data_IF_178619123048
#
_entry.id   IF_178619123048
#
_cell.length_a   1.000
_cell.length_b   1.000
_cell.length_c   1.000
_cell.angle_alpha   90.00
_cell.angle_beta   90.00
_cell.angle_gamma   90.00
#
_symmetry.space_group_name_H-M   'P 1'
#
loop_
_entity.id
_entity.type
_entity.pdbx_description
1 polymer ?
#
# COMPACT_ATOMS: atom_id res chain seq x y z
N UNK A 1 6.84 -12.96 -4.11
CA UNK A 1 6.98 -12.53 -3.02
C UNK A 1 5.88 -13.05 -2.15
N UNK A 2 6.43 -12.87 -0.76
CA UNK A 2 6.07 -13.20 0.28
C UNK A 2 5.49 -12.72 1.54
N UNK A 3 4.52 -12.32 2.17
CA UNK A 3 3.66 -11.70 3.09
C UNK A 3 3.15 -12.86 4.02
N UNK A 4 3.18 -12.55 5.43
CA UNK A 4 2.70 -12.36 6.64
C UNK A 4 1.40 -12.01 7.02
N UNK A 5 0.48 -12.54 7.14
CA UNK A 5 -0.39 -12.01 7.99
C UNK A 5 -0.29 -11.47 9.67
N UNK A 6 -0.96 -10.18 10.00
CA UNK A 6 -0.21 -9.22 11.38
C UNK A 6 -0.14 -10.81 12.75
N UNK A 7 -0.75 -11.92 12.75
CA UNK A 7 -0.96 -12.77 13.75
C UNK A 7 0.18 -14.15 13.41
N UNK A 8 0.54 -13.46 11.78
CA UNK A 8 1.34 -15.09 11.50
C UNK A 8 0.65 -16.09 11.35
N UNK A 9 -0.74 -16.51 11.39
CA UNK A 9 -1.37 -17.57 11.06
C UNK A 9 -1.93 -18.03 9.50
N UNK A 10 -1.16 -16.63 8.80
CA UNK A 10 -1.43 -17.06 7.31
C UNK A 10 -0.06 -16.40 6.87
N UNK A 11 0.34 -16.90 5.57
CA UNK A 11 1.42 -16.54 4.74
C UNK A 11 0.53 -16.49 3.04
N UNK A 12 0.51 -15.33 2.80
CA UNK A 12 0.33 -15.38 1.30
C UNK A 12 2.20 -15.17 0.37
N UNK A 13 1.61 -15.78 -0.80
CA UNK A 13 3.07 -16.26 -1.69
C UNK A 13 2.63 -16.14 -3.03
N UNK A 14 3.09 -15.08 -3.47
CA UNK A 14 3.19 -14.74 -5.22
C UNK A 14 4.55 -14.95 -5.74
N UNK A 15 4.06 -16.41 -6.80
CA UNK A 15 4.69 -17.21 -7.39
C UNK A 15 5.62 -16.33 -8.58
N UNK A 16 6.82 -16.70 -9.13
CA UNK A 16 7.14 -16.60 -10.60
C UNK A 16 6.30 -16.65 -11.75
N UNK A 17 5.28 -16.94 -11.74
CA UNK A 17 3.89 -17.29 -12.62
C UNK A 17 2.64 -16.08 -12.41
N UNK A 18 3.29 -15.16 -11.13
CA UNK A 18 2.28 -14.30 -10.53
C UNK A 18 0.98 -14.45 -10.16
N UNK A 19 1.03 -16.25 -9.49
CA UNK A 19 0.17 -16.78 -8.86
C UNK A 19 -0.09 -16.21 -7.67
N UNK A 20 -1.29 -15.76 -7.20
CA UNK A 20 -1.82 -15.80 -5.37
C UNK A 20 -1.57 -17.14 -5.10
N UNK A 21 -0.86 -17.24 -3.71
CA UNK A 21 -1.48 -18.87 -2.79
C UNK A 21 -1.31 -18.28 -1.63
N UNK A 22 -2.13 -18.80 -0.76
CA UNK A 22 -2.20 -18.58 1.08
C UNK A 22 -2.15 -19.85 1.69
N UNK A 23 -1.76 -19.96 2.40
CA UNK A 23 -1.45 -21.21 3.20
C UNK A 23 -2.11 -20.51 4.43
N UNK A 24 -2.48 -21.31 5.52
CA UNK A 24 -2.41 -21.41 7.44
C UNK A 24 -1.50 -22.23 7.77
N UNK A 25 -0.41 -21.25 8.33
CA UNK A 25 0.71 -21.77 8.26
C UNK A 25 0.94 -22.70 9.78
N UNK A 26 0.01 -23.04 11.23
CA UNK A 26 -0.12 -23.97 11.31
C UNK A 26 -0.15 -25.28 10.71
N UNK A 27 -1.15 -25.31 10.30
CA UNK A 27 -0.95 -26.52 8.94
C UNK A 27 -0.69 -27.02 7.96
N UNK A 28 -0.17 -25.91 7.07
CA UNK A 28 0.33 -26.13 5.44
C UNK A 28 -0.90 -26.38 5.09
N UNK A 29 -2.32 -25.81 5.24
CA UNK A 29 -3.05 -25.87 4.37
C UNK A 29 -3.57 -24.75 3.47
N UNK A 30 -3.51 -24.62 2.38
CA UNK A 30 -3.79 -23.82 1.13
C UNK A 30 -5.24 -23.36 1.31
N UNK A 31 -5.36 -22.14 1.83
CA UNK A 31 -6.48 -21.73 1.83
C UNK A 31 -7.23 -20.50 0.76
N UNK A 32 -6.23 -20.34 -0.28
CA UNK A 32 -6.72 -19.31 -1.59
C UNK A 32 -5.62 -20.00 -2.39
N UNK A 33 -6.16 -20.22 -3.53
CA UNK A 33 -5.56 -20.28 -4.86
C UNK A 33 -5.67 -19.95 -6.34
N UNK A 34 -5.00 -18.27 -6.63
CA UNK A 34 -5.70 -17.80 -7.66
C UNK A 34 -4.65 -17.26 -8.55
N UNK A 35 -4.62 -17.39 -10.04
CA UNK A 35 -3.83 -16.81 -10.81
C UNK A 35 -3.67 -16.67 -12.36
N UNK A 36 -5.05 -17.46 -12.80
CA UNK A 36 -5.88 -17.51 -14.20
C UNK A 36 -5.85 -16.40 -15.18
N UNK A 37 -6.41 -15.11 -14.36
CA UNK A 37 -6.90 -14.15 -14.94
C UNK A 37 -6.54 -12.85 -14.94
N UNK A 38 -5.33 -13.03 -14.26
CA UNK A 38 -4.39 -11.20 -14.07
C UNK A 38 -3.19 -11.61 -13.10
N UNK A 39 -2.14 -10.74 -13.51
CA UNK A 39 -1.02 -10.96 -13.09
C UNK A 39 -1.03 -10.43 -11.16
N UNK A 40 -1.13 -11.04 -10.26
CA UNK A 40 -1.03 -10.10 -9.12
C UNK A 40 0.33 -9.90 -8.75
N UNK A 41 0.72 -8.59 -8.35
CA UNK A 41 1.63 -7.40 -8.11
C UNK A 41 1.99 -7.63 -6.68
N UNK A 42 1.16 -7.55 -5.51
CA UNK A 42 0.93 -7.08 -4.80
C UNK A 42 0.03 -7.90 -3.74
N UNK A 43 0.08 -8.09 -2.13
CA UNK A 43 -0.96 -8.09 -1.45
C UNK A 43 -1.20 -7.74 0.05
N UNK A 44 -1.84 -7.58 0.55
CA UNK A 44 -1.92 -7.18 2.05
C UNK A 44 -3.32 -7.96 2.88
N UNK A 45 -2.42 -7.88 4.11
CA UNK A 45 -4.14 -8.42 5.10
C UNK A 45 -4.51 -7.69 5.60
N UNK A 46 -5.69 -7.27 5.93
CA UNK A 46 -5.90 -6.37 7.17
C UNK A 46 -5.57 -6.81 8.78
N UNK A 47 -5.54 -5.80 9.51
CA UNK A 47 -5.38 -6.43 10.56
C UNK A 47 -5.59 -6.84 11.66
N UNK A 48 -6.88 -7.41 11.37
CA UNK A 48 -7.81 -8.03 12.16
C UNK A 48 -7.79 -9.55 11.12
N UNK A 49 -7.03 -9.70 9.97
CA UNK A 49 -6.93 -10.57 8.99
C UNK A 49 -8.28 -11.13 8.28
N UNK A 50 -9.52 -10.25 8.71
CA UNK A 50 -11.21 -10.71 8.03
C UNK A 50 -10.64 -10.62 6.57
N UNK A 51 -9.86 -9.25 5.50
CA UNK A 51 -9.64 -9.12 4.24
C UNK A 51 -8.29 -9.38 3.79
N UNK A 52 -8.06 -9.69 2.69
CA UNK A 52 -6.85 -10.10 1.70
C UNK A 52 -7.02 -8.80 0.28
N UNK A 53 -6.15 -7.63 0.31
CA UNK A 53 -6.56 -7.10 -0.57
C UNK A 53 -5.41 -7.62 -1.38
N UNK A 54 -5.40 -7.37 -2.87
CA UNK A 54 -4.32 -7.94 -3.75
C UNK A 54 -4.50 -7.06 -5.14
N UNK A 55 -3.58 -6.82 -5.66
CA UNK A 55 -3.11 -5.72 -6.40
C UNK A 55 -2.75 -6.32 -7.61
N UNK A 56 -3.24 -6.05 -8.87
CA UNK A 56 -3.30 -6.99 -9.80
C UNK A 56 -2.76 -5.90 -10.96
N UNK A 57 -2.10 -6.68 -12.01
CA UNK A 57 -1.38 -5.60 -13.13
C UNK A 57 -3.01 -4.95 -14.36
N UNK A 58 -4.14 -6.13 -14.29
CA UNK A 58 -5.43 -5.59 -14.75
C UNK A 58 -6.26 -4.50 -14.46
N UNK A 59 -5.43 -3.05 -13.41
CA UNK A 59 -5.93 -2.07 -13.35
C UNK A 59 -6.91 -2.45 -11.93
N UNK A 60 -7.10 -3.43 -11.29
CA UNK A 60 -8.73 -3.72 -10.45
C UNK A 60 -7.43 -4.23 -9.06
N UNK A 61 -7.99 -3.68 -8.11
CA UNK A 61 -7.43 -4.25 -6.35
C UNK A 61 -9.17 -5.20 -6.44
N UNK A 62 -8.72 -6.66 -5.88
CA UNK A 62 -9.15 -7.64 -5.77
C UNK A 62 -9.43 -7.63 -4.39
N UNK A 63 -10.29 -7.93 -3.35
CA UNK A 63 -10.41 -8.08 -1.83
C UNK A 63 -10.80 -8.95 -1.82
N UNK A 64 -10.35 -10.13 -1.17
CA UNK A 64 -10.74 -11.39 -0.35
C UNK A 64 -11.58 -11.18 1.29
N UNK A 65 -12.44 -11.91 1.38
CA UNK A 65 -13.52 -11.95 3.05
C UNK A 65 -12.69 -13.28 3.44
N UNK A 66 -12.64 -13.41 4.60
CA UNK A 66 -12.55 -14.97 5.09
C UNK A 66 -13.48 -15.03 6.11
N UNK A 67 -14.21 -16.71 6.08
CA UNK A 67 -14.55 -17.33 7.08
C UNK A 67 -14.15 -17.72 8.16
N UNK A 68 -12.72 -17.73 8.02
CA UNK A 68 -11.60 -18.28 9.26
C UNK A 68 -11.57 -19.46 8.72
N UNK A 69 -12.01 -19.99 7.60
CA UNK A 69 -11.39 -21.04 7.04
C UNK A 69 -11.00 -20.81 6.01
N UNK A 70 -11.02 -20.26 5.00
CA UNK A 70 -10.66 -19.83 3.15
C UNK A 70 -11.34 -18.59 3.14
N UNK A 71 -10.27 -18.11 2.39
CA UNK A 71 -10.60 -16.76 1.31
C UNK A 71 -11.70 -17.10 0.35
N UNK A 72 -12.63 -16.84 0.52
CA UNK A 72 -13.57 -17.03 -0.59
C UNK A 72 -14.89 -16.26 -1.42
N UNK A 73 -15.02 -14.88 -0.83
CA UNK A 73 -15.38 -14.15 -1.19
C UNK A 73 -14.94 -12.76 -1.54
N UNK A 74 -14.82 -12.90 -3.01
CA UNK A 74 -14.03 -11.62 -3.92
C UNK A 74 -15.40 -10.31 -4.32
N UNK A 75 -14.71 -9.27 -4.03
CA UNK A 75 -14.84 -8.06 -4.32
C UNK A 75 -13.97 -7.79 -5.19
N UNK A 76 -14.12 -6.48 -6.32
CA UNK A 76 -13.10 -6.02 -7.03
C UNK A 76 -13.47 -4.51 -6.95
N UNK A 77 -12.60 -3.72 -6.37
CA UNK A 77 -12.25 -2.45 -6.63
C UNK A 77 -11.95 -1.63 -8.03
N UNK A 78 -12.64 -1.11 -8.82
CA UNK A 78 -12.54 -0.17 -9.95
C UNK A 78 -12.64 0.87 -9.81
N UNK A 79 -11.68 1.39 -10.51
CA UNK A 79 -11.33 3.04 -10.64
C UNK A 79 -9.69 3.71 -11.13
N UNK A 80 -8.68 2.47 -10.83
CA UNK A 80 -7.51 2.63 -11.80
C UNK A 80 -7.51 2.75 -13.32
N UNK A 81 -6.83 3.16 -13.74
CA UNK A 81 -6.73 3.09 -15.24
C UNK A 81 -5.87 2.27 -15.69
N UNK A 82 -4.83 1.89 -15.05
CA UNK A 82 -3.51 1.52 -15.52
C UNK A 82 -3.07 0.37 -13.86
N UNK A 83 -2.65 -0.72 -13.99
CA UNK A 83 -2.55 -2.23 -12.85
C UNK A 83 -1.60 -1.02 -11.79
N UNK A 84 -2.37 -2.10 -11.02
CA UNK A 84 -2.22 -1.48 -9.18
C UNK A 84 -1.00 -2.40 -8.73
N UNK A 85 0.22 -1.30 -8.74
CA UNK A 85 1.49 -1.43 -8.41
C UNK A 85 1.54 -2.25 -6.49
N UNK A 86 1.42 -1.37 -5.44
CA UNK A 86 1.29 -1.57 -4.26
C UNK A 86 -0.39 -1.71 -3.42
N UNK A 87 -0.51 -2.13 -2.36
CA UNK A 87 -1.81 -1.83 -1.59
C UNK A 87 -1.13 -1.80 0.23
N UNK A 88 -1.78 -1.08 0.87
CA UNK A 88 -1.84 -1.52 2.12
C UNK A 88 -3.06 -0.91 3.26
N UNK A 89 -3.66 -1.75 4.12
CA UNK A 89 -4.27 -1.22 4.54
C UNK A 89 -3.60 -0.63 6.25
N UNK A 90 -4.44 0.30 6.61
CA UNK A 90 -4.23 1.53 7.53
C UNK A 90 -4.19 0.13 9.01
N UNK A 91 -3.46 0.81 10.03
CA UNK A 91 -3.12 0.41 11.57
C UNK A 91 -4.51 -0.06 11.93
N UNK A 92 -5.36 1.09 11.46
CA UNK A 92 -6.66 0.53 12.00
C UNK A 92 -7.79 -0.41 11.36
N UNK A 93 -7.07 -0.81 10.75
CA UNK A 93 -7.88 -1.50 9.35
C UNK A 93 -9.05 -0.61 8.76
N UNK A 94 -9.84 0.82 8.89
CA UNK A 94 -10.73 1.54 8.38
C UNK A 94 -10.02 2.15 7.03
N UNK A 95 -9.16 1.74 6.55
CA UNK A 95 -9.00 2.67 5.33
C UNK A 95 -7.71 1.68 4.46
N UNK A 96 -7.79 1.55 3.31
CA UNK A 96 -7.09 0.59 2.43
C UNK A 96 -6.59 1.81 1.03
N UNK A 97 -4.80 1.84 1.32
CA UNK A 97 -4.56 2.48 -0.19
C UNK A 97 -4.37 1.70 -0.95
N UNK A 98 -4.26 2.05 -2.08
CA UNK A 98 -3.53 1.37 -3.49
C UNK A 98 -2.93 2.03 -4.45
N UNK A 99 -2.02 2.06 -4.89
CA UNK A 99 -0.99 2.92 -6.01
C UNK A 99 -0.69 2.44 -7.17
N UNK A 100 -0.94 3.14 -8.10
CA UNK A 100 -0.84 2.49 -9.58
C UNK A 100 -0.04 3.28 -10.37
N UNK A 101 0.35 2.64 -11.67
CA UNK A 101 1.00 2.97 -12.91
C UNK A 101 0.65 4.10 -13.37
N UNK A 102 -1.16 4.26 -12.61
CA UNK A 102 -1.67 5.21 -13.76
C UNK A 102 -1.50 6.92 -12.90
N UNK A 103 -0.35 6.80 -11.74
CA UNK A 103 -0.20 7.92 -11.30
C UNK A 103 -0.86 8.34 -10.34
N UNK A 104 -1.77 7.24 -9.49
CA UNK A 104 -2.94 8.16 -8.20
C UNK A 104 -2.59 7.13 -7.37
N UNK A 105 -2.93 7.34 -6.01
CA UNK A 105 -3.11 6.55 -5.13
C UNK A 105 -4.28 6.57 -4.75
N UNK A 106 -5.16 5.77 -4.38
CA UNK A 106 -6.85 5.56 -4.18
C UNK A 106 -6.95 5.33 -2.58
N UNK A 107 -7.59 5.70 -1.78
CA UNK A 107 -8.09 5.46 -0.12
C UNK A 107 -9.59 5.13 -0.39
N UNK A 108 -9.59 4.12 -0.04
CA UNK A 108 -10.94 2.97 0.05
C UNK A 108 -11.38 3.67 1.55
N UNK A 109 -13.19 3.52 1.88
CA UNK A 109 -13.57 2.85 3.20
C UNK A 109 -13.36 1.30 3.12
N UNK A 110 -12.89 0.34 4.21
CA UNK A 110 -13.08 -0.66 4.51
C UNK A 110 -14.56 -1.41 4.38
N UNK A 111 -15.13 -0.47 5.30
CA UNK A 111 -16.57 -0.69 5.63
C UNK A 111 -16.86 -0.67 4.55
N UNK A 112 -17.09 -0.18 3.48
CA UNK A 112 -17.78 0.02 2.63
C UNK A 112 -17.44 -0.93 1.09
N UNK A 113 -16.28 -1.34 1.08
CA UNK A 113 -15.69 -2.82 0.18
C UNK A 113 -16.51 -3.72 0.33
N UNK A 114 -17.14 -3.83 2.03
CA UNK A 114 -18.35 -5.23 1.84
C UNK A 114 -19.61 -5.04 1.52
N UNK A 115 -19.55 -3.64 0.87
CA UNK A 115 -21.31 -3.53 0.33
C UNK A 115 -21.48 -3.02 -1.05
N UNK A 116 -22.84 -2.95 -1.61
CA UNK A 116 -22.45 -3.19 -3.22
C UNK A 116 -22.46 -1.60 -3.50
N UNK A 117 -22.10 -0.94 -2.56
CA UNK A 117 -21.17 0.19 -2.97
C UNK A 117 -19.53 0.84 -2.83
N UNK A 118 -19.08 0.52 -4.20
CA UNK A 118 -17.63 0.76 -4.04
C UNK A 118 -17.38 2.67 -4.06
N UNK A 119 -17.02 2.97 -2.93
CA UNK A 119 -16.82 4.71 -2.40
C UNK A 119 -15.10 4.47 -2.33
N UNK A 120 -14.84 5.55 -3.30
CA UNK A 120 -13.50 6.03 -2.74
C UNK A 120 -13.52 7.48 -1.78
N UNK A 121 -13.13 6.98 -0.73
CA UNK A 121 -12.47 8.42 -0.13
C UNK A 121 -11.83 9.85 -0.49
N UNK A 122 -10.67 9.29 -1.20
CA UNK A 122 -9.49 9.98 -1.48
C UNK A 122 -8.54 9.68 -2.74
N UNK A 123 -8.46 10.80 -3.36
CA UNK A 123 -7.43 10.35 -4.40
C UNK A 123 -6.53 11.02 -4.60
N UNK A 124 -4.77 10.74 -4.75
CA UNK A 124 -3.69 11.36 -4.68
C UNK A 124 -2.90 11.42 -6.01
N UNK A 125 -2.52 12.06 -6.62
CA UNK A 125 -1.85 12.28 -7.81
C UNK A 125 -0.65 12.57 -7.86
N UNK A 126 0.08 11.69 -8.46
CA UNK A 126 1.75 12.21 -8.93
C UNK A 126 1.88 12.35 -10.68
N UNK A 127 2.92 12.63 -10.73
CA UNK A 127 3.14 13.03 -12.30
C UNK A 127 3.64 12.02 -13.15
N UNK A 128 3.97 11.12 -12.38
CA UNK A 128 4.60 9.56 -12.99
C UNK A 128 4.06 8.47 -12.26
N UNK A 129 3.99 7.28 -12.71
CA UNK A 129 3.49 5.75 -12.09
C UNK A 129 4.41 5.75 -10.16
N UNK A 130 3.21 5.90 -9.55
CA UNK A 130 3.21 5.55 -7.79
C UNK A 130 3.52 3.68 -7.90
N UNK A 131 4.78 3.72 -7.35
CA UNK A 131 5.40 2.07 -6.95
C UNK A 131 4.95 1.95 -5.76
N UNK A 132 5.25 2.40 -4.62
CA UNK A 132 4.60 1.94 -3.26
C UNK A 132 4.31 2.72 -2.37
N UNK A 133 3.26 1.88 -1.77
CA UNK A 133 2.53 3.76 -0.68
C UNK A 133 2.32 2.33 0.93
N UNK A 134 2.91 3.42 2.08
CA UNK A 134 2.54 2.97 3.14
C UNK A 134 2.03 3.66 4.51
N UNK A 135 1.12 3.38 4.75
CA UNK A 135 0.66 4.11 6.42
C UNK A 135 1.37 3.96 7.12
N UNK A 136 1.22 5.52 8.00
CA UNK A 136 2.33 5.63 9.08
C UNK A 136 1.44 4.41 10.29
N UNK A 137 2.38 4.04 10.84
CA UNK A 137 1.71 3.44 12.11
C UNK A 137 1.05 4.24 12.89
N UNK A 138 0.46 5.50 13.48
CA UNK A 138 -0.39 5.73 13.54
C UNK A 138 -1.47 5.94 13.01
N UNK A 139 -1.16 5.84 11.58
CA UNK A 139 -2.93 6.14 10.61
C UNK A 139 -3.19 7.49 9.98
N UNK A 140 -1.93 8.36 10.78
CA UNK A 140 -2.30 9.79 10.97
C UNK A 140 -1.88 10.13 9.15
N UNK A 141 -0.74 9.47 8.73
CA UNK A 141 -0.10 10.14 7.13
C UNK A 141 -0.37 8.67 6.49
N UNK A 142 -0.05 9.06 5.02
CA UNK A 142 0.54 8.14 4.24
C UNK A 142 1.85 8.32 3.45
N UNK A 143 2.78 7.70 3.54
CA UNK A 143 3.93 7.87 2.50
C UNK A 143 3.85 7.31 1.43
N UNK A 144 3.79 7.90 0.26
CA UNK A 144 4.01 7.50 -1.34
C UNK A 144 5.45 7.18 -1.93
N UNK A 145 6.10 6.30 -2.74
CA UNK A 145 7.23 6.56 -3.62
C UNK A 145 6.54 6.61 -5.30
N UNK A 146 7.35 7.34 -6.08
CA UNK A 146 7.21 7.08 -7.68
C UNK A 146 8.15 7.48 -8.02
N UNK A 147 8.26 7.11 -9.97
CA UNK A 147 8.67 7.54 -10.43
C UNK A 147 8.86 9.21 -11.08
N UNK A 148 7.86 9.66 -10.56
CA UNK A 148 8.44 11.27 -10.74
C UNK A 148 9.55 11.42 -9.34
N UNK A 149 10.38 10.21 -9.11
CA UNK A 149 11.68 10.50 -8.08
C UNK A 149 11.28 11.14 -6.76
N UNK A 150 9.78 11.58 -6.45
CA UNK A 150 9.64 11.86 -5.19
C UNK A 150 9.37 10.59 -4.12
N UNK A 151 9.74 10.71 -3.07
CA UNK A 151 8.63 10.46 -1.89
C UNK A 151 7.83 11.72 -0.99
N UNK A 152 6.74 11.60 -1.27
CA UNK A 152 6.20 12.15 -0.65
C UNK A 152 4.84 11.71 1.08
N UNK A 153 5.03 12.73 1.36
CA UNK A 153 3.95 12.51 3.00
C UNK A 153 2.84 13.05 2.78
N UNK A 154 1.67 12.34 2.89
CA UNK A 154 0.18 13.18 2.85
C UNK A 154 -0.55 13.03 3.84
N UNK A 155 -1.00 14.35 4.70
CA UNK A 155 -2.18 14.05 5.61
C UNK A 155 -3.70 12.97 4.52
N UNK A 156 -3.65 11.96 5.59
CA UNK A 156 -5.67 11.43 5.22
C UNK A 156 -6.79 12.56 4.87
N UNK A 157 -6.32 13.93 4.68
CA UNK A 157 -7.23 14.41 4.29
C UNK A 157 -6.79 14.74 3.05
N UNK A 158 -5.58 14.73 1.83
CA UNK A 158 -4.60 14.41 1.01
C UNK A 158 -3.73 16.16 0.93
N UNK A 159 -3.55 16.27 1.87
CA UNK A 159 -3.00 17.64 2.23
C UNK A 159 -1.48 16.87 2.45
N UNK A 160 -0.20 16.98 0.87
CA UNK A 160 0.90 17.33 1.14
C UNK A 160 1.88 18.00 2.15
N UNK A 161 2.41 17.16 2.97
CA UNK A 161 2.82 17.96 4.38
C UNK A 161 4.17 18.28 4.10
N UNK A 162 4.98 16.57 3.31
CA UNK A 162 6.70 16.37 3.15
C UNK A 162 6.49 16.30 1.63
N UNK A 163 7.82 16.68 0.93
CA UNK A 163 8.91 15.82 -0.46
C UNK A 163 9.53 15.81 -0.12
N UNK A 164 10.28 14.87 -0.48
CA UNK A 164 11.96 14.53 -0.66
C UNK A 164 12.24 14.30 -1.86
N UNK A 165 13.03 14.76 -2.57
CA UNK A 165 13.64 14.30 -4.09
C UNK A 165 14.86 13.24 -3.84
N UNK A 166 14.65 12.37 -4.60
CA UNK A 166 15.87 11.35 -5.23
C UNK A 166 16.66 11.04 -6.05
N UNK A 167 15.91 11.96 -7.01
CA UNK A 167 16.92 12.04 -8.66
C UNK A 167 16.44 10.76 -9.50
N UNK A 168 15.99 9.84 -8.55
CA UNK A 168 15.78 8.84 -9.24
C UNK A 168 14.63 7.96 -8.96
N UNK A 169 13.81 7.23 -9.92
CA UNK A 169 12.61 5.98 -9.43
C UNK A 169 12.32 5.82 -7.79
N UNK A 170 11.36 6.37 -6.83
CA UNK A 170 11.18 5.65 -5.34
C UNK A 170 10.70 4.09 -5.66
N UNK A 171 11.24 3.41 -5.44
CA UNK A 171 10.53 2.15 -5.47
C UNK A 171 9.74 1.85 -4.23
N UNK A 172 10.14 2.38 -3.42
CA UNK A 172 9.61 1.17 -2.03
C UNK A 172 9.87 2.65 -1.28
N UNK A 173 8.92 2.61 -0.10
CA UNK A 173 8.57 3.44 1.35
C UNK A 173 7.86 2.24 2.13
N UNK A 174 8.59 2.54 2.86
CA UNK A 174 8.21 2.00 4.36
C UNK A 174 8.52 2.74 6.00
N UNK A 175 8.14 2.03 6.79
CA UNK A 175 7.94 2.70 8.33
C UNK A 175 8.87 0.97 8.75
N UNK A 176 9.44 1.20 9.40
CA UNK A 176 10.00 0.44 10.65
C UNK A 176 9.38 -0.22 11.74
N UNK A 177 9.42 -1.32 12.06
CA UNK A 177 8.57 -1.84 12.73
C UNK A 177 8.32 -1.43 14.41
N UNK A 178 9.08 -0.56 14.70
CA UNK A 178 8.84 0.49 16.09
C UNK A 178 8.19 1.67 15.51
N UNK A 179 8.11 2.30 14.35
CA UNK A 179 7.74 3.31 13.91
C UNK A 179 8.16 4.20 13.92
N UNK A 180 9.38 4.71 14.22
CA UNK A 180 10.21 6.10 14.74
C UNK A 180 11.17 5.98 13.23
N UNK A 181 10.99 5.35 12.57
CA UNK A 181 12.05 5.56 11.07
C UNK A 181 10.93 5.09 9.93
N UNK A 182 10.97 6.10 8.83
CA UNK A 182 10.53 6.15 7.63
C UNK A 182 12.22 5.48 6.60
N UNK A 183 11.79 4.64 6.09
CA UNK A 183 13.09 4.16 4.71
C UNK A 183 12.06 4.68 3.28
N UNK A 184 13.28 4.37 2.63
CA UNK A 184 12.82 4.97 1.26
C UNK A 184 14.05 4.55 0.34
N UNK A 185 13.47 3.64 -0.83
CA UNK A 185 15.01 2.37 -1.76
C UNK A 185 14.08 3.25 -3.13
N UNK A 186 15.61 4.12 -3.38
CA UNK A 186 15.08 4.56 -5.31
C UNK A 186 15.81 3.39 -5.88
N UNK A 187 16.17 4.03 -7.20
CA UNK A 187 17.18 3.45 -8.37
C UNK A 187 18.51 3.71 -8.09
N UNK A 188 18.65 4.13 -6.66
CA UNK A 188 20.10 4.43 -6.69
C UNK A 188 20.70 3.33 -5.77
N UNK A 189 21.82 3.32 -5.61
CA UNK A 189 22.41 2.36 -4.85
C UNK A 189 22.09 2.21 -3.23
N UNK A 190 21.71 3.59 -2.96
CA UNK A 190 21.43 3.77 -1.33
C UNK A 190 19.60 3.57 -0.76
N UNK A 191 19.79 3.06 0.21
CA UNK A 191 18.47 3.14 1.12
C UNK A 191 18.87 4.42 1.89
N UNK A 192 17.88 5.37 2.02
CA UNK A 192 17.91 6.44 2.79
C UNK A 192 17.01 6.08 4.17
N UNK A 193 16.93 6.76 5.19
CA UNK A 193 16.19 6.58 6.46
C UNK A 193 16.86 7.63 6.99
N UNK A 194 15.37 8.23 7.62
CA UNK A 194 14.85 9.26 8.83
C UNK A 194 14.31 9.16 9.72
N UNK A 195 14.32 9.86 11.07
CA UNK A 195 14.02 9.40 12.10
C UNK A 195 12.09 9.92 11.73
N UNK A 196 11.16 9.13 12.42
CA UNK A 196 9.76 9.83 12.34
C UNK A 196 8.85 10.01 13.88
N UNK A 197 8.21 10.62 14.11
CA UNK A 197 7.63 11.86 13.60
C UNK A 197 8.68 13.07 13.44
N UNK A 198 9.61 13.06 13.79
CA UNK A 198 10.61 14.06 14.03
C UNK A 198 10.80 15.15 12.77
N UNK A 199 10.83 14.78 11.62
CA UNK A 199 10.78 14.90 10.08
C UNK A 199 10.16 15.85 9.78
N UNK A 200 8.74 15.19 10.07
CA UNK A 200 7.53 15.87 9.87
C UNK A 200 7.28 17.18 10.92
N UNK A 201 8.01 17.04 12.30
CA UNK A 201 7.78 18.18 13.02
C UNK A 201 8.93 19.18 11.95
N UNK A 202 10.40 19.26 11.69
CA UNK A 202 10.91 19.81 11.57
C UNK A 202 10.49 20.47 10.33
N UNK A 203 10.41 19.78 9.06
CA UNK A 203 9.35 19.98 8.13
C UNK A 203 8.41 21.70 8.18
N UNK A 204 7.67 21.10 8.84
CA UNK A 204 6.36 22.34 9.49
C UNK A 204 6.70 23.67 10.23
N UNK A 205 7.95 22.92 11.17
CA UNK A 205 8.56 24.23 11.84
C UNK A 205 9.62 24.94 11.15
N UNK A 206 9.90 24.50 9.92
CA UNK A 206 10.58 25.32 8.82
C UNK A 206 10.22 25.69 7.43
N UNK A 207 8.57 25.89 7.87
CA UNK A 207 7.92 26.03 6.22
C UNK A 207 8.40 27.73 6.08
N UNK A 208 9.36 28.30 6.01
CA UNK A 208 9.61 29.10 5.35
C UNK A 208 10.96 29.04 4.01
N UNK A 209 11.27 27.91 4.02
CA UNK A 209 12.36 27.80 3.26
C UNK A 209 11.94 26.57 2.43
N UNK A 210 11.57 26.67 1.17
CA UNK A 210 11.53 25.01 0.35
C UNK A 210 11.15 24.04 0.93
N UNK A 211 9.65 23.29 0.47
CA UNK A 211 9.46 22.25 0.62
C UNK A 211 8.40 21.97 -0.86
N UNK A 212 8.14 22.82 -1.54
CA UNK A 212 7.62 21.95 -3.10
C UNK A 212 8.38 21.67 -3.88
N UNK A 213 8.39 20.05 -3.82
CA UNK A 213 8.75 19.56 -4.95
C UNK A 213 7.19 20.03 -5.79
N UNK A 214 7.76 20.56 -7.29
CA UNK A 214 7.07 20.61 -8.43
C UNK A 214 5.50 20.13 -8.98
#
# INVERSE_FOLDING_TARGET
MITFSPSRSFVAVITDSFELRVWQIPTGRLVLGWGSDADVVDVGFSPDETLLAVATRDSILHVWQTDAVAYTAKTSLVGHSQGVTDTTFSPDGYLLATASEDGTVKIWNVAQITSTSRRQEAQIRHKQPVRSVAFSPDGQHLLTGSDDQTLRVWSLAGQETLCIRHGNPVRLVLFNVDGRQLGSVSGSTLVRVWPWPELLEQATAFAGVEQQCP
#
